data_IF_962493064419
#
_entry.id   IF_962493064419
#
_cell.length_a   1.000
_cell.length_b   1.000
_cell.length_c   1.000
_cell.angle_alpha   90.00
_cell.angle_beta   90.00
_cell.angle_gamma   90.00
#
_symmetry.space_group_name_H-M   'P 1'
#
loop_
_entity.id
_entity.type
_entity.pdbx_description
1 polymer ?
#
# COMPACT_ATOMS: atom_id res chain seq x y z
N UNK A 1 7.64 33.50 8.36
CA UNK A 1 7.26 33.05 10.19
C UNK A 1 8.84 32.71 10.68
N UNK A 2 9.25 32.95 11.48
CA UNK A 2 10.56 33.17 11.82
C UNK A 2 10.49 32.22 12.76
N UNK A 3 11.38 31.19 12.75
CA UNK A 3 11.29 30.33 13.36
C UNK A 3 12.70 30.84 14.93
N UNK A 4 11.79 30.88 16.12
CA UNK A 4 12.93 31.61 17.18
C UNK A 4 13.34 30.33 18.09
N UNK A 5 13.91 29.39 18.21
CA UNK A 5 13.62 28.05 18.69
C UNK A 5 14.50 28.64 20.51
N UNK A 6 14.90 29.60 20.90
CA UNK A 6 15.90 30.29 21.60
C UNK A 6 14.95 31.03 22.60
N UNK A 7 14.33 30.51 23.86
CA UNK A 7 13.74 31.51 24.46
C UNK A 7 14.84 32.38 25.88
N UNK A 8 14.90 32.93 26.80
CA UNK A 8 16.03 33.85 27.48
C UNK A 8 16.44 32.41 28.91
N UNK A 9 15.26 31.47 29.25
CA UNK A 9 15.67 30.41 29.52
C UNK A 9 16.09 28.93 29.59
N UNK A 10 15.61 28.71 28.26
CA UNK A 10 15.82 28.01 27.15
C UNK A 10 16.37 27.51 25.90
N UNK A 11 17.83 27.43 26.03
CA UNK A 11 18.24 27.56 24.42
C UNK A 11 18.13 26.25 23.69
N UNK A 12 18.12 25.90 23.02
CA UNK A 12 17.95 25.25 22.16
C UNK A 12 19.60 23.99 22.35
N UNK A 13 19.77 23.11 23.20
CA UNK A 13 20.74 22.09 23.09
C UNK A 13 20.28 20.76 22.11
N UNK A 14 21.38 20.51 21.54
CA UNK A 14 22.02 18.92 20.82
C UNK A 14 22.64 18.66 22.22
N UNK A 15 22.20 17.22 22.06
CA UNK A 15 23.27 16.22 23.03
C UNK A 15 23.46 16.48 24.36
N UNK A 16 22.56 17.44 24.71
CA UNK A 16 22.45 17.77 26.07
C UNK A 16 21.24 17.63 26.91
N UNK A 17 20.65 17.51 27.69
CA UNK A 17 19.43 18.03 28.86
C UNK A 17 19.37 17.44 30.21
N UNK A 18 19.72 18.97 30.46
CA UNK A 18 20.05 19.04 31.84
C UNK A 18 21.33 18.22 32.62
N UNK A 19 21.51 17.25 33.49
CA UNK A 19 22.24 16.24 33.74
C UNK A 19 22.51 15.29 33.14
N UNK A 20 21.79 14.85 31.52
CA UNK A 20 21.77 13.39 31.14
C UNK A 20 22.45 14.22 29.53
N UNK A 21 23.58 13.55 29.08
CA UNK A 21 24.43 13.90 27.66
C UNK A 21 24.73 12.46 26.88
N UNK A 22 24.36 12.74 25.93
CA UNK A 22 24.24 11.58 24.85
C UNK A 22 25.62 11.63 24.24
N UNK A 23 26.61 10.83 24.08
CA UNK A 23 27.51 10.50 23.45
C UNK A 23 27.78 10.20 22.18
N UNK A 24 28.05 10.98 21.07
CA UNK A 24 27.84 10.42 20.03
C UNK A 24 27.72 11.48 18.58
N UNK A 25 28.27 11.02 17.16
CA UNK A 25 28.29 11.80 16.09
C UNK A 25 26.42 12.27 16.18
N UNK A 26 26.27 13.51 16.03
CA UNK A 26 25.37 13.76 15.49
C UNK A 26 25.22 14.44 13.82
N UNK A 27 25.03 13.79 12.65
CA UNK A 27 24.88 14.03 11.45
C UNK A 27 24.18 15.32 10.79
N UNK A 28 23.29 15.18 11.40
CA UNK A 28 22.41 16.20 10.67
C UNK A 28 21.13 16.49 11.65
N UNK A 29 20.43 17.74 11.47
CA UNK A 29 19.72 18.03 12.42
C UNK A 29 18.39 19.27 11.64
N UNK A 30 17.53 18.82 11.21
CA UNK A 30 16.46 19.64 10.29
C UNK A 30 15.27 20.18 11.41
N UNK A 31 15.13 21.56 11.52
CA UNK A 31 13.95 21.95 12.39
C UNK A 31 13.07 22.31 11.47
N UNK A 32 11.68 22.01 11.28
CA UNK A 32 10.50 22.54 10.82
C UNK A 32 9.62 23.99 11.96
N UNK A 33 8.57 24.75 11.07
CA UNK A 33 7.68 25.87 11.96
C UNK A 33 6.40 25.45 12.14
N UNK A 34 6.24 23.81 11.93
CA UNK A 34 4.87 23.35 11.65
C UNK A 34 5.32 22.31 11.46
N UNK A 35 4.13 21.54 11.61
CA UNK A 35 3.99 19.79 11.84
C UNK A 35 4.34 19.49 10.22
N UNK A 36 5.23 18.14 10.11
CA UNK A 36 5.29 18.11 8.94
C UNK A 36 3.98 16.59 8.77
N UNK A 37 3.35 16.80 7.64
CA UNK A 37 2.49 15.76 7.08
C UNK A 37 3.81 14.18 7.00
N UNK A 38 2.60 12.90 7.12
CA UNK A 38 3.45 11.89 6.63
C UNK A 38 4.60 11.50 5.29
N UNK A 39 3.96 12.40 4.25
CA UNK A 39 4.44 11.78 2.99
C UNK A 39 6.14 13.16 3.12
N UNK A 40 5.82 14.00 4.11
CA UNK A 40 6.88 15.16 4.33
C UNK A 40 8.04 14.69 5.37
N UNK A 41 7.58 14.05 6.12
CA UNK A 41 8.44 13.24 6.98
C UNK A 41 9.24 11.64 6.82
N UNK A 42 8.68 11.06 5.43
CA UNK A 42 9.41 10.22 4.52
C UNK A 42 10.20 11.13 3.53
N UNK A 43 9.69 11.97 2.82
CA UNK A 43 11.14 12.86 2.19
C UNK A 43 12.23 13.30 2.90
N UNK A 44 11.97 13.46 4.11
CA UNK A 44 13.20 13.74 5.08
C UNK A 44 13.96 12.81 5.69
N UNK A 45 13.27 11.80 6.00
CA UNK A 45 14.25 10.56 6.13
C UNK A 45 14.62 9.58 5.61
N UNK A 46 14.38 9.77 3.81
CA UNK A 46 14.92 9.74 2.53
C UNK A 46 16.14 9.92 2.49
N UNK A 47 16.14 11.32 2.35
CA UNK A 47 17.35 12.26 2.78
C UNK A 47 18.25 12.37 3.68
N UNK A 48 17.92 11.63 4.86
CA UNK A 48 18.47 11.84 5.65
C UNK A 48 19.39 10.21 5.43
N UNK A 49 18.67 9.05 5.34
CA UNK A 49 19.15 8.02 5.02
C UNK A 49 20.22 7.77 3.45
N UNK A 50 19.82 8.33 2.86
CA UNK A 50 21.15 8.65 1.27
C UNK A 50 21.23 9.50 1.58
N UNK A 51 21.37 10.54 2.21
CA UNK A 51 23.19 10.70 2.88
C UNK A 51 24.12 10.47 4.00
N UNK A 52 23.26 10.09 4.65
CA UNK A 52 24.10 9.23 5.88
C UNK A 52 24.17 7.97 6.73
N UNK A 53 23.54 7.26 5.13
CA UNK A 53 23.55 5.71 5.78
C UNK A 53 23.60 4.90 4.90
N UNK A 54 24.58 5.61 3.57
CA UNK A 54 25.03 4.96 2.40
C UNK A 54 25.96 3.49 2.34
N UNK A 55 26.68 2.65 3.58
CA UNK A 55 27.26 2.23 3.10
C UNK A 55 26.16 0.90 3.52
N UNK A 56 25.91 0.56 2.48
CA UNK A 56 25.97 -0.98 2.06
C UNK A 56 23.94 -1.66 2.35
N UNK A 57 23.61 -1.69 3.23
CA UNK A 57 22.29 -2.06 3.48
C UNK A 57 20.98 -1.20 3.08
N UNK A 58 20.67 -1.42 1.76
CA UNK A 58 19.33 -1.45 1.21
C UNK A 58 18.77 -1.42 2.10
N UNK A 59 17.35 -0.93 2.65
CA UNK A 59 16.22 -1.85 3.29
C UNK A 59 15.53 -3.10 2.42
N UNK A 60 16.47 -3.55 2.54
CA UNK A 60 15.56 -4.93 1.99
C UNK A 60 14.59 -5.75 2.53
N UNK A 61 13.72 -5.61 2.54
CA UNK A 61 12.32 -6.02 3.34
C UNK A 61 12.48 -7.77 3.30
N UNK A 62 13.39 -8.42 4.31
CA UNK A 62 13.17 -9.58 4.26
C UNK A 62 11.82 -10.22 3.80
N UNK A 63 12.27 -11.47 2.46
CA UNK A 63 11.35 -12.08 1.70
C UNK A 63 10.32 -12.88 3.02
N UNK A 64 9.37 -12.30 3.12
CA UNK A 64 8.24 -12.56 4.56
C UNK A 64 7.13 -11.68 4.07
N UNK A 65 6.30 -12.32 5.26
CA UNK A 65 4.88 -11.29 5.19
C UNK A 65 5.05 -10.63 6.08
N UNK A 66 4.20 -8.72 5.97
CA UNK A 66 4.13 -8.02 6.57
C UNK A 66 3.00 -7.12 6.66
N UNK A 67 2.47 -6.80 7.88
CA UNK A 67 1.11 -6.00 8.40
C UNK A 67 1.39 -4.52 7.98
N UNK A 68 0.78 -3.81 7.52
CA UNK A 68 1.25 -2.37 7.12
C UNK A 68 -0.09 -1.81 7.61
N UNK A 69 -0.30 -1.28 9.26
CA UNK A 69 -1.58 -1.21 10.08
C UNK A 69 -2.01 0.27 8.68
N UNK A 70 -3.32 0.45 9.24
CA UNK A 70 -3.22 1.83 9.17
C UNK A 70 -3.41 2.93 9.65
N UNK A 71 -2.42 3.82 8.78
CA UNK A 71 -1.86 4.86 9.07
C UNK A 71 -0.55 4.71 9.05
N UNK A 72 -0.24 3.38 9.24
CA UNK A 72 1.38 3.71 8.58
C UNK A 72 1.84 3.52 7.74
N UNK A 73 3.06 4.21 6.94
CA UNK A 73 3.52 4.23 5.78
C UNK A 73 5.29 3.41 5.95
N UNK A 74 5.43 2.48 4.74
CA UNK A 74 6.62 2.03 4.24
C UNK A 74 7.38 3.31 3.05
N UNK A 75 8.42 3.00 3.05
CA UNK A 75 9.03 3.82 2.03
C UNK A 75 10.31 2.55 1.61
N UNK A 76 10.28 2.38 0.22
CA UNK A 76 11.09 1.35 -0.18
C UNK A 76 12.57 1.99 -0.79
N UNK A 77 12.61 3.51 -0.88
CA UNK A 77 13.71 4.30 -1.08
C UNK A 77 13.93 4.15 -2.38
N UNK A 78 13.20 3.91 -3.38
CA UNK A 78 13.48 3.75 -4.85
C UNK A 78 13.77 2.80 -4.76
N UNK A 79 14.26 1.35 -3.97
CA UNK A 79 14.10 0.43 -4.80
C UNK A 79 13.72 -0.92 -4.99
N UNK A 80 13.69 -1.75 -5.84
CA UNK A 80 12.67 -3.38 -5.75
C UNK A 80 12.68 -3.86 -4.61
N UNK A 81 11.49 -4.11 -4.18
CA UNK A 81 11.37 -5.18 -3.21
C UNK A 81 10.44 -6.57 -3.30
N UNK A 82 10.68 -7.56 -2.71
CA UNK A 82 9.66 -8.79 -3.03
C UNK A 82 9.56 -9.26 -1.70
N UNK A 83 7.74 -9.36 -1.18
CA UNK A 83 7.43 -9.69 0.00
C UNK A 83 6.93 -10.97 -0.64
N UNK A 84 6.37 -12.05 0.18
CA UNK A 84 5.92 -13.03 0.25
C UNK A 84 4.01 -12.97 0.74
N UNK A 85 3.91 -11.53 1.26
CA UNK A 85 2.49 -11.38 1.91
C UNK A 85 2.72 -10.01 2.37
N UNK A 86 1.71 -8.78 2.09
CA UNK A 86 1.33 -8.05 2.62
C UNK A 86 -0.54 -7.59 2.93
N UNK A 87 -0.43 -7.08 3.66
CA UNK A 87 -2.10 -7.16 4.91
C UNK A 87 -2.01 -5.78 4.96
N UNK A 88 -3.14 -5.72 5.84
CA UNK A 88 -3.41 -3.64 6.77
C UNK A 88 -3.74 -2.62 5.63
N UNK A 89 -3.81 -1.36 6.49
CA UNK A 89 -4.60 -0.18 5.36
C UNK A 89 -3.67 0.80 5.47
N UNK A 90 -2.27 0.59 5.56
CA UNK A 90 -1.23 1.57 5.17
C UNK A 90 -0.72 2.10 4.01
N UNK A 91 0.61 2.31 3.81
CA UNK A 91 1.21 3.07 2.68
C UNK A 91 2.66 2.66 2.47
N UNK A 92 2.71 1.56 1.60
CA UNK A 92 3.92 1.56 0.68
C UNK A 92 4.20 2.41 -0.65
N UNK A 93 5.30 3.16 -0.80
CA UNK A 93 5.92 3.54 -1.67
C UNK A 93 7.07 3.94 -2.22
N UNK A 94 7.95 5.00 -3.26
CA UNK A 94 8.95 5.16 -3.62
C UNK A 94 9.90 3.70 -4.09
N UNK A 95 9.89 3.03 -5.20
CA UNK A 95 10.61 1.83 -5.34
C UNK A 95 9.13 0.87 -6.15
N UNK A 96 9.46 -0.16 -6.44
CA UNK A 96 8.71 -1.27 -6.85
C UNK A 96 8.35 -2.62 -6.05
N UNK A 97 7.08 -2.91 -5.80
CA UNK A 97 6.94 -4.07 -5.10
C UNK A 97 6.43 -4.94 -5.40
N UNK A 98 7.36 -6.07 -5.42
CA UNK A 98 6.35 -7.29 -5.86
C UNK A 98 5.98 -8.35 -4.70
N UNK A 99 4.37 -8.74 -4.73
CA UNK A 99 3.80 -9.57 -3.87
C UNK A 99 3.75 -11.03 -4.47
N UNK A 100 4.22 -11.99 -3.94
CA UNK A 100 4.75 -13.68 -4.78
C UNK A 100 3.07 -14.64 -3.88
N UNK A 101 3.09 -13.73 -2.60
CA UNK A 101 1.80 -14.84 -1.93
C UNK A 101 0.65 -13.92 -1.36
N UNK A 102 0.23 -14.29 0.08
CA UNK A 102 -1.30 -13.26 0.09
C UNK A 102 -1.17 -11.97 0.33
N UNK A 103 -1.93 -11.39 -0.68
CA UNK A 103 -1.90 -9.81 -0.43
C UNK A 103 -3.66 -9.70 0.26
N UNK A 104 -3.87 -8.76 1.19
CA UNK A 104 -5.31 -8.88 2.32
C UNK A 104 -5.23 -7.19 2.27
N UNK A 105 -5.61 -6.24 1.64
CA UNK A 105 -5.75 -5.19 1.81
C UNK A 105 -6.98 -4.99 2.76
N UNK A 106 -6.61 -4.19 3.82
CA UNK A 106 -7.43 -4.07 4.72
C UNK A 106 -7.44 -4.81 6.22
N UNK A 107 -6.92 -6.44 5.78
CA UNK A 107 -6.76 -7.24 6.40
C UNK A 107 -7.74 -8.05 6.05
N UNK A 108 -7.97 -9.44 7.03
CA UNK A 108 -8.92 -10.77 7.02
C UNK A 108 -9.82 -10.08 7.75
N UNK A 109 -11.08 -10.24 7.31
CA UNK A 109 -12.03 -10.24 7.59
C UNK A 109 -12.64 -8.55 8.23
N UNK A 110 -11.87 -7.87 7.62
CA UNK A 110 -12.26 -6.52 7.81
C UNK A 110 -11.60 -5.77 6.69
N UNK A 111 -12.80 -4.19 5.97
CA UNK A 111 -12.98 -4.05 5.07
C UNK A 111 -12.07 -3.15 5.14
N UNK A 112 -11.20 -2.51 4.20
CA UNK A 112 -10.26 -1.52 4.29
C UNK A 112 -9.66 -0.96 2.83
N UNK A 113 -8.38 -0.38 3.21
CA UNK A 113 -7.75 0.25 1.92
C UNK A 113 -6.16 0.25 1.75
N UNK A 114 -5.36 -0.52 1.21
CA UNK A 114 -3.67 -0.56 1.38
C UNK A 114 -3.38 0.19 -0.16
N UNK A 115 -2.92 1.36 0.10
CA UNK A 115 -2.50 2.07 -0.80
C UNK A 115 -0.57 1.41 -1.50
N UNK A 116 -0.51 1.14 -2.52
CA UNK A 116 0.76 1.08 -3.19
C UNK A 116 0.81 2.01 -4.06
N UNK A 117 1.72 3.56 -3.39
CA UNK A 117 2.40 4.27 -4.26
C UNK A 117 3.48 4.34 -4.87
N UNK A 118 3.60 3.10 -5.87
CA UNK A 118 4.56 1.89 -6.05
C UNK A 118 4.50 1.53 -7.21
N UNK A 119 5.24 1.32 -8.40
CA UNK A 119 4.90 0.39 -9.05
C UNK A 119 4.62 -1.11 -8.59
N UNK A 120 3.63 -1.56 -9.13
CA UNK A 120 2.91 -2.77 -8.08
C UNK A 120 3.51 -4.34 -9.13
N UNK A 121 4.10 -5.45 -9.17
CA UNK A 121 4.04 -6.50 -9.37
C UNK A 121 3.17 -7.70 -8.89
N UNK A 122 2.66 -8.45 -9.26
CA UNK A 122 1.30 -9.17 -8.50
C UNK A 122 1.86 -10.85 -9.41
N UNK A 123 2.82 -11.10 -8.57
CA UNK A 123 3.31 -12.33 -9.39
C UNK A 123 3.59 -14.03 -8.44
N UNK A 124 2.59 -14.85 -9.20
CA UNK A 124 1.77 -16.06 -8.02
C UNK A 124 1.06 -15.54 -7.29
N UNK A 125 0.67 -14.29 -6.95
CA UNK A 125 0.08 -13.87 -5.73
C UNK A 125 -1.80 -14.79 -5.37
N UNK A 126 -1.68 -14.54 -4.32
CA UNK A 126 -3.16 -14.24 -4.02
C UNK A 126 -3.88 -13.40 -3.50
N UNK A 127 -4.91 -12.69 -3.93
CA UNK A 127 -5.18 -11.08 -3.80
C UNK A 127 -6.52 -11.57 -3.17
N UNK A 128 -7.20 -11.24 -2.08
CA UNK A 128 -7.86 -12.03 -0.97
C UNK A 128 -8.33 -10.54 -0.45
N UNK A 129 -10.21 -10.19 -0.86
CA UNK A 129 -10.88 -9.64 -0.76
C UNK A 129 -12.22 -9.76 0.28
N UNK A 130 -12.25 -8.76 1.59
CA UNK A 130 -13.47 -8.76 2.09
C UNK A 130 -14.34 -8.11 1.37
N UNK A 131 -15.26 -8.40 1.48
CA UNK A 131 -16.63 -7.75 0.73
C UNK A 131 -18.16 -8.04 1.15
N UNK A 132 -18.69 -7.28 1.17
CA UNK A 132 -20.04 -6.67 1.88
C UNK A 132 -21.24 -6.91 1.19
N UNK A 133 -22.72 -7.05 1.92
CA UNK A 133 -23.76 -7.01 0.95
C UNK A 133 -24.06 -6.17 0.30
N UNK A 134 -23.61 -4.64 0.56
CA UNK A 134 -24.11 -3.43 0.14
C UNK A 134 -22.98 -3.22 -1.62
N UNK A 135 -22.10 -3.73 -1.84
CA UNK A 135 -20.94 -3.61 -2.22
C UNK A 135 -20.10 -3.08 -2.20
N UNK A 136 -19.61 -2.75 -0.74
CA UNK A 136 -18.21 -2.48 0.06
C UNK A 136 -17.02 -3.58 0.06
N UNK A 137 -16.01 -3.27 -0.44
CA UNK A 137 -14.87 -4.24 -0.48
C UNK A 137 -13.74 -4.04 0.00
N UNK A 138 -12.87 -4.91 0.05
CA UNK A 138 -11.58 -4.35 0.53
C UNK A 138 -10.78 -3.49 -1.29
N UNK A 139 -10.14 -2.82 -0.96
CA UNK A 139 -9.57 -2.00 -2.20
C UNK A 139 -8.02 -1.82 -1.89
N UNK A 140 -7.58 -2.33 -3.29
CA UNK A 140 -6.18 -2.26 -3.40
C UNK A 140 -6.03 -0.75 -4.35
N UNK A 141 -5.57 0.51 -3.63
CA UNK A 141 -5.08 1.23 -4.47
C UNK A 141 -3.63 1.41 -4.91
N UNK A 142 -3.25 1.21 -5.86
CA UNK A 142 -2.16 1.42 -7.20
C UNK A 142 -1.72 2.70 -7.23
N UNK A 143 -0.83 3.15 -7.20
CA UNK A 143 -0.30 4.61 -8.06
C UNK A 143 0.32 4.81 -8.87
N UNK A 144 1.24 3.58 -8.99
CA UNK A 144 1.72 3.32 -10.31
C UNK A 144 1.40 1.89 -10.81
N UNK A 145 2.02 1.68 -11.83
CA UNK A 145 1.79 0.75 -12.88
C UNK A 145 1.42 -0.57 -11.96
N UNK A 146 -0.13 -1.56 -12.40
CA UNK A 146 -0.01 -3.06 -11.76
C UNK A 146 -0.01 -3.95 -13.07
N UNK A 147 1.12 -5.11 -12.73
CA UNK A 147 1.41 -6.08 -13.26
C UNK A 147 0.80 -7.03 -12.66
N UNK A 148 0.20 -7.60 -13.22
CA UNK A 148 -0.60 -9.11 -12.64
C UNK A 148 -0.31 -10.08 -13.65
N UNK A 149 0.59 -11.20 -12.95
CA UNK A 149 0.84 -12.41 -13.26
C UNK A 149 0.62 -13.64 -12.77
N UNK A 150 0.15 -14.78 -13.15
CA UNK A 150 -0.34 -15.79 -12.96
C UNK A 150 -1.08 -15.83 -10.85
N UNK A 151 -1.51 -14.72 -11.04
CA UNK A 151 -2.09 -13.98 -9.74
C UNK A 151 -3.35 -14.82 -9.69
N UNK A 152 -4.22 -15.05 -8.34
CA UNK A 152 -5.90 -15.56 -7.89
C UNK A 152 -6.40 -14.21 -7.24
N UNK A 153 -7.87 -14.08 -7.48
CA UNK A 153 -8.35 -13.31 -6.96
C UNK A 153 -9.36 -14.78 -5.51
N UNK A 154 -9.52 -14.33 -4.44
CA UNK A 154 -10.38 -15.19 -3.49
C UNK A 154 -11.05 -14.28 -2.91
N UNK A 155 -12.49 -14.66 -2.46
CA UNK A 155 -12.89 -13.38 -1.74
C UNK A 155 -13.37 -14.29 -0.23
N UNK A 156 -12.97 -13.79 0.71
CA UNK A 156 -13.01 -13.86 1.65
C UNK A 156 -14.10 -14.48 2.61
N UNK A 157 -15.19 -13.86 2.00
CA UNK A 157 -16.59 -13.90 2.72
C UNK A 157 -18.04 -14.11 1.87
N UNK A 158 -17.54 -14.93 1.02
CA UNK A 158 -18.10 -15.19 -0.28
C UNK A 158 -19.62 -14.97 -0.22
N UNK A 159 -20.53 -15.62 1.01
CA UNK A 159 -21.58 -16.34 1.08
C UNK A 159 -22.17 -14.56 0.95
N UNK A 160 -21.17 -13.59 1.16
CA UNK A 160 -21.83 -11.46 1.73
C UNK A 160 -21.92 -10.74 -0.20
N UNK A 161 -21.62 -11.90 -0.86
CA UNK A 161 -21.46 -11.35 -2.15
C UNK A 161 -23.31 -11.20 -2.95
N UNK A 162 -23.52 -10.11 -3.36
CA UNK A 162 -25.09 -9.52 -3.59
C UNK A 162 -25.15 -9.79 -5.15
N UNK A 163 -25.54 -9.85 -5.98
CA UNK A 163 -26.20 -9.72 -7.30
C UNK A 163 -26.31 -8.42 -7.64
N UNK A 164 -26.11 -7.47 -8.46
CA UNK A 164 -26.52 -6.25 -9.16
C UNK A 164 -25.52 -5.59 -8.41
N UNK A 165 -24.62 -5.23 -7.50
CA UNK A 165 -23.92 -4.90 -6.44
C UNK A 165 -22.03 -4.71 -7.82
N UNK A 166 -21.75 -3.69 -7.28
CA UNK A 166 -20.21 -3.96 -7.78
C UNK A 166 -19.01 -3.72 -7.00
N UNK A 167 -18.69 -4.38 -6.86
CA UNK A 167 -17.17 -4.66 -6.24
C UNK A 167 -15.93 -3.66 -6.69
N UNK A 168 -15.35 -2.55 -5.89
CA UNK A 168 -14.09 -2.46 -6.68
C UNK A 168 -12.68 -2.75 -6.06
N UNK A 169 -12.53 -3.68 -6.42
CA UNK A 169 -11.21 -3.96 -5.71
C UNK A 169 -9.73 -3.77 -6.19
N UNK A 170 -9.57 -2.88 -7.03
CA UNK A 170 -8.19 -2.18 -7.15
C UNK A 170 -8.40 -0.83 -8.44
N UNK A 171 -7.61 -0.25 -7.65
CA UNK A 171 -7.63 1.44 -8.95
C UNK A 171 -6.19 1.13 -9.52
N UNK A 172 -5.88 1.62 -10.39
CA UNK A 172 -4.63 2.20 -10.53
C UNK A 172 -4.79 3.22 -11.97
N UNK A 173 -3.38 4.12 -12.41
CA UNK A 173 -3.49 4.95 -13.49
C UNK A 173 -4.13 4.53 -14.54
N UNK A 174 -4.86 5.13 -15.26
CA UNK A 174 -5.12 4.87 -16.88
C UNK A 174 -4.15 4.42 -17.54
N UNK A 175 -4.34 3.07 -18.46
CA UNK A 175 -3.59 2.79 -19.37
C UNK A 175 -2.60 1.38 -18.66
N UNK A 176 -2.19 1.83 -17.11
CA UNK A 176 -0.78 1.36 -16.79
C UNK A 176 -1.25 -0.52 -15.78
N UNK A 177 -2.10 -1.10 -16.26
CA UNK A 177 -2.74 -2.18 -16.10
C UNK A 177 -1.98 -2.75 -17.11
N UNK A 178 -1.44 -4.57 -16.74
CA UNK A 178 -0.82 -5.58 -17.56
C UNK A 178 -1.57 -6.74 -16.91
N UNK A 179 -1.78 -8.05 -17.52
CA UNK A 179 -2.36 -8.83 -17.13
C UNK A 179 -3.84 -9.49 -16.73
N UNK A 180 -3.94 -9.76 -16.03
CA UNK A 180 -5.34 -10.70 -15.71
C UNK A 180 -5.75 -11.46 -14.25
N UNK A 181 -6.19 -11.12 -13.49
CA UNK A 181 -6.58 -12.03 -12.21
C UNK A 181 -7.51 -13.01 -12.93
N UNK A 182 -7.33 -14.59 -12.03
CA UNK A 182 -8.19 -15.40 -12.04
C UNK A 182 -8.92 -15.85 -11.17
N UNK A 183 -10.35 -15.66 -11.38
CA UNK A 183 -11.36 -16.25 -9.85
C UNK A 183 -10.98 -16.90 -9.16
N UNK A 184 -11.03 -17.65 -8.06
CA UNK A 184 -10.89 -18.99 -7.22
C UNK A 184 -11.59 -18.84 -6.24
N UNK A 185 -12.72 -18.61 -6.17
CA UNK A 185 -13.98 -18.85 -5.37
C UNK A 185 -14.91 -19.82 -6.03
N UNK A 186 -16.01 -20.35 -4.75
CA UNK A 186 -16.59 -21.39 -5.18
C UNK A 186 -17.67 -20.84 -6.07
N UNK A 187 -18.29 -19.61 -6.19
CA UNK A 187 -19.42 -18.86 -6.94
C UNK A 187 -18.88 -18.30 -8.07
N UNK A 188 -17.34 -18.29 -8.60
CA UNK A 188 -16.45 -17.59 -9.29
C UNK A 188 -17.35 -17.31 -10.42
N UNK A 189 -18.28 -18.63 -11.41
CA UNK A 189 -18.72 -19.16 -12.60
C UNK A 189 -19.96 -17.91 -12.67
N UNK A 190 -20.27 -17.23 -11.40
CA UNK A 190 -21.40 -16.60 -11.27
C UNK A 190 -21.29 -14.48 -11.57
N UNK A 191 -19.74 -14.63 -11.52
CA UNK A 191 -19.41 -13.33 -11.34
C UNK A 191 -18.31 -13.11 -12.24
N UNK A 192 -17.80 -11.75 -12.55
CA UNK A 192 -17.28 -11.57 -13.84
C UNK A 192 -15.93 -10.35 -13.23
N UNK A 193 -14.49 -10.57 -13.58
CA UNK A 193 -13.65 -9.64 -13.11
C UNK A 193 -13.73 -8.43 -14.40
N UNK A 194 -14.27 -6.93 -14.12
CA UNK A 194 -14.34 -6.22 -15.30
C UNK A 194 -13.11 -5.10 -14.91
N UNK A 195 -11.92 -5.04 -16.00
CA UNK A 195 -10.78 -4.20 -15.92
C UNK A 195 -11.01 -3.38 -17.18
N UNK A 196 -11.58 -1.94 -16.24
CA UNK A 196 -11.31 -0.41 -17.47
C UNK A 196 -10.11 0.13 -17.12
N UNK A 197 -9.35 -0.26 -18.26
CA UNK A 197 -8.28 0.57 -18.28
C UNK A 197 -7.83 1.86 -18.67
N UNK A 198 -9.28 2.24 -19.29
CA UNK A 198 -9.00 3.82 -19.51
C UNK A 198 -9.89 4.50 -18.03
N UNK A 199 -10.52 4.14 -17.43
CA UNK A 199 -10.46 5.11 -16.02
C UNK A 199 -9.96 4.32 -14.90
N UNK A 200 -8.71 3.19 -15.26
CA UNK A 200 -7.81 2.83 -14.35
C UNK A 200 -8.49 1.84 -13.05
N UNK A 201 -9.55 0.94 -13.40
CA UNK A 201 -10.15 0.09 -12.41
C UNK A 201 -10.52 -1.17 -12.89
N UNK A 202 -10.32 -2.03 -11.32
CA UNK A 202 -10.73 -3.50 -11.63
C UNK A 202 -11.97 -4.26 -10.58
N UNK A 203 -12.72 -4.27 -11.01
CA UNK A 203 -14.07 -4.87 -10.42
C UNK A 203 -14.75 -5.85 -10.64
N UNK A 204 -15.14 -6.72 -9.66
CA UNK A 204 -16.13 -8.03 -9.70
C UNK A 204 -17.40 -7.30 -9.99
N UNK A 205 -18.54 -8.03 -10.83
CA UNK A 205 -19.71 -7.76 -10.56
C UNK A 205 -20.24 -8.83 -10.97
N UNK A 206 -21.60 -9.10 -10.59
CA UNK A 206 -21.89 -10.64 -11.03
C UNK A 206 -22.72 -10.71 -12.79
N UNK A 207 -22.84 -11.86 -13.37
CA UNK A 207 -23.03 -12.11 -14.60
C UNK A 207 -24.46 -12.09 -14.42
N UNK A 208 -24.97 -11.24 -15.39
CA UNK A 208 -26.22 -10.82 -15.18
C UNK A 208 -27.08 -11.91 -16.11
N UNK A 209 -28.07 -12.52 -15.90
CA UNK A 209 -28.94 -13.61 -17.02
C UNK A 209 -28.82 -12.68 -18.23
N UNK A 210 -28.29 -13.89 -19.35
CA UNK A 210 -28.37 -13.13 -20.53
C UNK A 210 -30.07 -13.28 -21.47
N UNK A 211 -30.74 -12.35 -21.19
CA UNK A 211 -31.84 -12.28 -21.69
C UNK A 211 -31.60 -12.32 -23.23
N UNK A 212 -31.84 -12.98 -24.08
CA UNK A 212 -32.08 -13.47 -25.27
C UNK A 212 -32.91 -12.89 -25.85
N UNK A 213 -33.08 -11.16 -26.15
CA UNK A 213 -34.46 -10.60 -26.79
C UNK A 213 -34.24 -11.15 -28.16
N UNK A 214 -35.42 -12.33 -28.70
CA UNK A 214 -35.78 -12.42 -29.88
C UNK A 214 -36.67 -11.81 -30.80
#
# INVERSE_FOLDING_TARGET
LTLSPNTSDTPLTLGSRFTATCWGNVAEVIVFNRALTPPEMMGVEAYLRAKWLTSGAQPVLSAGAFDVASGAFVNLDGTDQTVTGLSGGGCVSNGTLTVSGLLTPGGIDTLGTLTLATDTVLSGAELRVDAAPDGSCDRLVVQGSLSISQTVLTIQNEALLAPGKRYLIATFPPGMLSGTLTPAFASASKWMINANTETGELSLTSRGLLIMIQ
#
